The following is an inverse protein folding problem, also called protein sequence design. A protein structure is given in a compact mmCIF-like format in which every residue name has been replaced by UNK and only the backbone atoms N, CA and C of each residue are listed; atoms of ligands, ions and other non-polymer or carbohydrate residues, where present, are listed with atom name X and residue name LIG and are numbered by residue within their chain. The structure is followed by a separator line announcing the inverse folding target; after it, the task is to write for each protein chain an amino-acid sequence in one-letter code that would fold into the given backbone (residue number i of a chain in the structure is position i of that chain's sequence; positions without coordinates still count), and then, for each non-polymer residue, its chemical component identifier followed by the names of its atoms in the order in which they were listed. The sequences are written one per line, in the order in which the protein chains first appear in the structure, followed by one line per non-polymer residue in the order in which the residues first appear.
data_IF_806697058356
#
_entry.id   IF_806697058356
#
_cell.length_a   1.000
_cell.length_b   1.000
_cell.length_c   1.000
_cell.angle_alpha   90.00
_cell.angle_beta   90.00
_cell.angle_gamma   90.00
#
_symmetry.space_group_name_H-M   'P 1'
#
loop_
_entity.id
_entity.type
_entity.pdbx_description
1 polymer ?
#
# COMPACT_ATOMS: atom_id res chain seq x y z
N UNK A 1 -2.29 -21.53 -32.15
CA UNK A 1 -3.82 -21.17 -31.69
C UNK A 1 -4.25 -21.81 -30.60
N UNK A 2 -4.55 -21.01 -29.53
CA UNK A 2 -5.09 -21.18 -28.16
C UNK A 2 -6.67 -21.52 -28.36
N UNK A 3 -7.74 -22.33 -28.43
CA UNK A 3 -9.22 -21.94 -28.19
C UNK A 3 -9.47 -22.01 -26.53
N UNK A 4 -9.86 -20.76 -26.40
CA UNK A 4 -10.34 -20.15 -24.78
C UNK A 4 -11.61 -20.08 -25.02
N UNK A 5 -12.29 -20.79 -23.81
CA UNK A 5 -13.92 -20.77 -23.64
C UNK A 5 -13.66 -19.69 -22.97
N UNK A 6 -14.75 -18.34 -23.11
CA UNK A 6 -15.01 -17.30 -22.60
C UNK A 6 -15.92 -18.38 -21.04
N UNK A 7 -15.85 -17.90 -20.06
CA UNK A 7 -16.66 -18.50 -18.95
C UNK A 7 -17.75 -17.70 -18.69
N UNK A 8 -18.42 -16.61 -18.96
CA UNK A 8 -19.41 -16.35 -19.10
C UNK A 8 -20.23 -16.32 -20.69
N UNK A 9 -19.79 -16.69 -21.83
CA UNK A 9 -20.97 -16.72 -22.71
C UNK A 9 -20.62 -17.74 -23.58
N UNK A 10 -20.08 -19.01 -23.23
CA UNK A 10 -19.64 -20.14 -23.58
C UNK A 10 -18.70 -20.18 -25.19
N UNK A 11 -18.93 -19.26 -25.59
CA UNK A 11 -18.76 -18.75 -26.82
C UNK A 11 -16.45 -19.04 -27.28
N UNK A 12 -16.32 -20.12 -28.25
CA UNK A 12 -14.60 -20.40 -28.16
C UNK A 12 -14.40 -19.43 -29.18
N UNK A 13 -13.12 -18.76 -29.06
CA UNK A 13 -13.05 -17.82 -29.43
C UNK A 13 -11.39 -18.24 -30.11
N UNK A 14 -10.86 -18.17 -30.93
CA UNK A 14 -9.70 -18.61 -30.90
C UNK A 14 -8.84 -17.50 -31.47
N UNK A 15 -8.14 -17.36 -29.80
CA UNK A 15 -6.98 -15.81 -29.75
C UNK A 15 -5.21 -16.49 -29.94
N UNK A 16 -5.42 -15.42 -30.63
CA UNK A 16 -3.64 -15.81 -31.51
C UNK A 16 -3.08 -15.53 -30.00
N UNK A 17 -2.02 -15.92 -28.91
CA UNK A 17 -1.53 -16.16 -28.16
C UNK A 17 -0.12 -15.88 -29.22
N UNK A 18 0.62 -15.00 -28.71
CA UNK A 18 1.84 -14.45 -28.82
C UNK A 18 2.51 -15.37 -27.80
N UNK A 19 3.11 -16.48 -27.94
CA UNK A 19 4.09 -17.10 -26.85
C UNK A 19 5.40 -16.20 -26.79
N UNK A 20 5.41 -15.46 -25.71
CA UNK A 20 6.12 -14.89 -25.77
C UNK A 20 6.43 -15.24 -23.81
N UNK A 21 7.19 -16.45 -23.89
CA UNK A 21 7.33 -16.94 -22.42
C UNK A 21 8.62 -15.47 -21.97
N UNK A 22 8.09 -15.57 -21.00
CA UNK A 22 9.46 -14.38 -19.93
C UNK A 22 10.34 -15.48 -19.55
N UNK A 23 11.08 -15.57 -19.56
CA UNK A 23 12.17 -16.81 -18.78
C UNK A 23 11.66 -16.26 -17.62
N UNK A 24 11.95 -17.51 -16.67
CA UNK A 24 11.79 -17.58 -15.06
C UNK A 24 13.21 -16.21 -14.58
N UNK A 25 12.81 -15.19 -14.22
CA UNK A 25 14.41 -14.30 -13.96
C UNK A 25 15.07 -15.37 -12.84
N UNK A 26 15.74 -15.56 -13.08
CA UNK A 26 17.45 -16.12 -12.01
C UNK A 26 17.87 -15.08 -11.46
N UNK A 27 17.77 -15.02 -10.33
CA UNK A 27 17.79 -14.13 -9.36
C UNK A 27 19.21 -14.10 -9.32
N UNK A 28 20.24 -13.42 -9.93
CA UNK A 28 21.54 -13.69 -10.00
C UNK A 28 21.81 -12.59 -8.48
N UNK A 29 22.61 -13.58 -7.18
CA UNK A 29 23.24 -12.10 -6.37
C UNK A 29 24.33 -12.19 -6.12
N UNK A 30 24.42 -11.16 -6.44
CA UNK A 30 25.89 -10.57 -6.54
C UNK A 30 26.47 -10.13 -4.68
N UNK A 31 27.53 -10.62 -4.23
CA UNK A 31 28.18 -10.02 -2.99
C UNK A 31 28.38 -8.91 -2.71
N UNK A 32 27.29 -7.87 -1.64
CA UNK A 32 28.01 -6.43 -1.38
C UNK A 32 28.32 -6.84 -0.24
N UNK A 33 29.14 -5.11 -0.39
CA UNK A 33 29.59 -4.68 1.02
C UNK A 33 28.27 -4.45 1.66
N UNK A 34 28.81 -4.58 3.47
CA UNK A 34 27.62 -4.04 4.31
C UNK A 34 27.78 -2.69 4.31
N UNK A 35 28.49 -1.76 3.53
CA UNK A 35 28.29 -0.58 3.40
C UNK A 35 27.91 0.23 2.37
N UNK A 36 28.05 -0.81 1.09
CA UNK A 36 27.03 -0.71 0.12
C UNK A 36 25.49 -1.67 0.08
N UNK A 37 25.46 -2.37 1.13
CA UNK A 37 24.07 -2.84 1.79
C UNK A 37 23.18 -1.31 2.38
N UNK A 38 23.82 -0.86 3.02
CA UNK A 38 22.92 0.19 4.11
C UNK A 38 22.91 1.36 3.24
N UNK A 39 23.83 1.55 2.34
CA UNK A 39 23.36 2.90 1.46
C UNK A 39 22.53 2.22 0.41
N UNK A 40 22.60 1.08 -0.33
CA UNK A 40 21.42 0.70 -0.84
C UNK A 40 19.86 0.56 -0.71
N UNK A 41 20.24 -0.42 0.73
CA UNK A 41 18.70 0.23 1.43
C UNK A 41 18.00 1.12 2.20
N UNK A 42 18.95 2.36 2.27
CA UNK A 42 18.70 3.74 2.59
C UNK A 42 17.83 4.33 1.06
N UNK A 43 18.21 3.87 -0.23
CA UNK A 43 18.19 4.42 -1.49
C UNK A 43 16.80 3.89 -2.03
N UNK A 44 16.61 2.70 -1.32
CA UNK A 44 15.74 2.01 -1.83
C UNK A 44 14.31 2.62 -0.84
N UNK A 45 14.70 2.71 0.46
CA UNK A 45 13.47 3.16 1.50
C UNK A 45 13.05 4.54 0.87
N UNK A 46 13.89 5.71 0.80
CA UNK A 46 13.82 6.77 0.09
C UNK A 46 12.85 6.86 -1.35
N UNK A 47 13.56 6.01 -1.87
CA UNK A 47 12.49 5.82 -3.67
C UNK A 47 11.15 5.27 -2.73
N UNK A 48 11.03 4.11 -2.06
CA UNK A 48 9.65 4.00 -1.76
C UNK A 48 8.94 5.02 -1.25
N UNK A 49 9.33 5.23 -0.30
CA UNK A 49 8.99 6.74 0.45
C UNK A 49 8.45 7.57 -0.44
N UNK A 50 9.54 8.27 -1.48
CA UNK A 50 8.62 8.48 -2.57
C UNK A 50 7.43 8.10 -3.58
N UNK A 51 7.40 6.86 -3.82
CA UNK A 51 6.30 6.66 -4.82
C UNK A 51 5.44 6.62 -3.47
N UNK A 52 5.17 6.38 -2.25
CA UNK A 52 3.69 6.54 -1.57
C UNK A 52 3.33 7.62 -1.26
N UNK A 53 4.43 8.77 -1.15
CA UNK A 53 3.78 10.25 -1.83
C UNK A 53 3.28 10.74 -2.95
N UNK A 54 4.05 10.38 -3.40
CA UNK A 54 3.17 10.56 -4.86
C UNK A 54 2.15 9.67 -5.12
N UNK A 55 1.81 8.64 -4.85
CA UNK A 55 0.33 7.90 -4.75
C UNK A 55 -0.65 8.20 -3.90
N UNK A 56 0.02 8.84 -3.11
CA UNK A 56 -1.32 9.52 -2.02
C UNK A 56 -1.26 10.96 -2.40
N UNK A 57 -0.64 11.19 -2.87
CA UNK A 57 -1.19 13.19 -3.91
C UNK A 57 -1.99 12.90 -5.10
N UNK A 58 -1.49 11.58 -5.64
CA UNK A 58 -2.44 11.53 -6.91
C UNK A 58 -3.83 10.77 -6.56
N UNK A 59 -3.66 10.45 -5.13
CA UNK A 59 -5.29 10.09 -5.25
C UNK A 59 -6.05 10.98 -4.19
N UNK A 60 -5.52 12.28 -3.69
CA UNK A 60 -6.26 12.55 -3.40
C UNK A 60 -6.20 14.07 -4.61
N UNK A 61 -5.49 14.20 -5.64
CA UNK A 61 -6.01 15.25 -7.21
C UNK A 61 -6.43 14.11 -7.78
N UNK A 62 -7.18 12.86 -7.83
CA UNK A 62 -7.79 12.26 -8.96
C UNK A 62 -6.84 11.76 -9.68
N UNK A 63 -5.82 12.07 -9.51
CA UNK A 63 -4.59 10.90 -10.80
C UNK A 63 -4.71 9.57 -10.90
N UNK A 64 -5.44 9.16 -9.40
CA UNK A 64 -5.67 7.92 -9.68
C UNK A 64 -6.76 7.17 -9.00
N UNK A 65 -7.46 6.04 -9.72
CA UNK A 65 -9.18 5.88 -9.01
C UNK A 65 -9.08 5.33 -7.29
N UNK A 66 -9.44 6.16 -6.30
CA UNK A 66 -9.45 5.47 -5.20
C UNK A 66 -9.88 4.04 -5.16
N UNK A 67 -10.58 3.00 -6.25
CA UNK A 67 -10.56 1.96 -6.33
C UNK A 67 -9.67 0.87 -6.44
N UNK A 68 -8.53 1.50 -6.79
CA UNK A 68 -6.76 1.32 -7.12
C UNK A 68 -6.26 0.58 -5.94
N UNK A 69 -7.49 1.06 -4.50
CA UNK A 69 -6.85 0.37 -3.31
C UNK A 69 -6.98 -0.82 -2.84
N UNK A 70 -6.00 -1.27 -2.80
CA UNK A 70 -6.66 -2.84 -2.11
C UNK A 70 -6.80 -2.57 -0.53
N UNK A 71 -7.32 -3.56 -0.20
CA UNK A 71 -7.83 -3.76 1.86
C UNK A 71 -7.10 -5.16 2.04
N UNK A 72 -6.83 -5.12 3.23
CA UNK A 72 -6.45 -6.12 4.14
C UNK A 72 -6.54 -7.95 3.19
N UNK A 73 -7.84 -7.66 2.87
CA UNK A 73 -8.04 -9.16 1.80
C UNK A 73 -6.47 -8.91 0.59
N UNK A 74 -6.25 -8.00 -0.02
CA UNK A 74 -5.08 -7.67 -1.34
C UNK A 74 -4.23 -8.27 -0.15
N UNK A 75 -3.40 -6.97 0.74
CA UNK A 75 -2.62 -7.44 1.85
C UNK A 75 -2.72 -8.96 1.31
N UNK A 76 -3.31 -9.51 1.94
CA UNK A 76 -3.28 -10.99 2.57
C UNK A 76 -2.99 -12.00 1.19
N UNK A 77 -3.14 -11.96 0.27
CA UNK A 77 -3.30 -12.39 -0.75
C UNK A 77 -1.81 -11.94 -1.73
N UNK A 78 -0.97 -10.94 -1.76
CA UNK A 78 0.17 -10.13 -2.12
C UNK A 78 1.29 -10.72 -0.81
N UNK A 79 1.32 -10.95 0.35
CA UNK A 79 1.68 -11.42 1.42
C UNK A 79 1.95 -13.27 0.85
N UNK A 80 1.33 -13.86 0.79
CA UNK A 80 1.05 -15.08 0.38
C UNK A 80 1.75 -15.26 -0.67
N UNK A 81 1.68 -14.74 -1.90
CA UNK A 81 2.20 -14.53 -3.00
C UNK A 81 4.27 -14.32 -2.80
N UNK A 82 4.22 -13.78 -2.22
CA UNK A 82 5.30 -12.76 -1.87
C UNK A 82 6.71 -14.17 -1.12
N UNK A 83 5.39 -14.73 -0.20
CA UNK A 83 6.21 -15.90 0.57
C UNK A 83 6.27 -17.17 -0.40
N UNK A 84 5.61 -17.22 -1.39
CA UNK A 84 5.50 -18.21 -2.07
C UNK A 84 6.35 -18.48 -3.31
N UNK A 85 6.78 -16.89 -3.56
CA UNK A 85 7.83 -16.47 -4.23
C UNK A 85 9.10 -16.92 -4.00
N UNK A 86 9.55 -16.96 -2.75
CA UNK A 86 10.86 -17.26 -1.95
C UNK A 86 11.12 -15.78 -0.68
N UNK A 87 11.78 -16.25 0.34
CA UNK A 87 12.26 -15.62 1.43
C UNK A 87 12.75 -14.09 0.92
N UNK A 88 13.12 -14.05 0.00
CA UNK A 88 13.80 -12.24 -0.60
C UNK A 88 13.01 -12.07 -0.93
N UNK A 89 12.14 -12.28 -1.78
CA UNK A 89 10.88 -11.96 -2.46
C UNK A 89 9.88 -11.18 -1.32
N UNK A 90 9.53 -12.11 0.05
CA UNK A 90 8.50 -12.01 1.40
C UNK A 90 9.55 -11.16 2.04
N UNK A 91 10.92 -11.11 2.23
CA UNK A 91 11.52 -9.79 3.29
C UNK A 91 11.54 -8.40 2.29
N UNK A 92 11.18 -8.52 1.16
CA UNK A 92 11.11 -7.04 0.12
C UNK A 92 10.18 -7.07 0.09
N UNK A 93 9.15 -7.36 0.49
CA UNK A 93 7.51 -7.02 0.79
C UNK A 93 7.20 -6.11 2.22
N UNK A 94 7.97 -7.23 3.14
CA UNK A 94 8.05 -6.73 4.59
C UNK A 94 8.58 -5.58 4.46
N UNK A 95 9.67 -4.83 4.20
CA UNK A 95 10.56 -4.19 3.58
C UNK A 95 9.20 -2.97 3.43
N UNK A 96 8.75 -3.09 2.31
CA UNK A 96 8.27 -1.64 1.73
C UNK A 96 6.65 -2.12 2.16
N UNK A 97 6.09 -2.77 3.03
CA UNK A 97 5.24 -2.72 3.93
C UNK A 97 5.54 -1.97 5.27
N UNK A 98 5.99 -2.10 5.51
CA UNK A 98 6.81 -1.51 7.04
C UNK A 98 6.96 -0.12 6.59
N UNK A 99 7.79 0.64 5.37
CA UNK A 99 7.97 1.44 4.84
C UNK A 99 6.57 2.52 4.27
N UNK A 100 5.65 1.65 3.94
CA UNK A 100 4.36 1.77 3.81
C UNK A 100 3.76 2.90 4.78
N UNK A 101 3.38 1.88 5.89
CA UNK A 101 2.56 1.79 7.36
C UNK A 101 3.60 2.92 7.99
N UNK A 102 5.23 3.23 7.98
CA UNK A 102 5.60 4.69 8.53
C UNK A 102 5.25 5.68 8.01
N UNK A 103 4.97 5.96 6.22
CA UNK A 103 4.60 7.14 5.79
C UNK A 103 3.25 6.96 6.39
N UNK A 104 1.94 6.43 6.13
CA UNK A 104 0.94 6.31 6.87
C UNK A 104 0.30 7.03 7.80
N UNK A 105 1.22 6.25 9.14
CA UNK A 105 1.09 6.96 10.49
C UNK A 105 1.91 7.93 10.24
N UNK A 106 2.93 8.75 9.58
CA UNK A 106 3.23 10.41 9.64
C UNK A 106 1.92 11.20 9.22
N UNK A 107 0.69 10.82 8.69
CA UNK A 107 -0.30 11.69 8.23
C UNK A 107 -0.68 12.06 8.79
N UNK A 108 -1.38 14.01 8.77
CA UNK A 108 -1.88 14.65 10.12
C UNK A 108 -3.16 13.95 10.26
N UNK A 109 -3.28 12.57 11.04
CA UNK A 109 -4.42 12.23 11.00
C UNK A 109 -4.89 11.96 12.57
N UNK A 110 -6.02 12.52 13.13
CA UNK A 110 -5.66 12.69 14.37
C UNK A 110 -5.39 11.72 15.41
N UNK A 111 -5.83 9.93 14.51
CA UNK A 111 -5.65 8.99 14.95
C UNK A 111 -4.13 8.27 15.02
N UNK A 112 -3.72 8.47 14.32
CA UNK A 112 -2.22 8.31 13.54
C UNK A 112 -1.51 9.11 14.49
N UNK A 113 -0.09 8.86 14.72
CA UNK A 113 0.86 9.43 15.28
C UNK A 113 1.24 10.89 14.25
N UNK A 114 1.17 10.70 12.96
CA UNK A 114 1.30 11.90 12.66
C UNK A 114 0.56 13.14 12.89
N UNK A 115 -0.86 12.87 13.53
CA UNK A 115 -1.69 13.39 14.20
C UNK A 115 -1.51 14.14 15.44
N UNK A 116 -0.87 13.44 16.45
CA UNK A 116 -0.56 13.49 17.84
C UNK A 116 0.71 14.62 17.85
N UNK A 117 1.46 14.22 16.53
CA UNK A 117 2.90 15.94 16.04
C UNK A 117 2.25 17.12 15.80
N UNK A 118 0.86 16.69 15.08
CA UNK A 118 0.17 18.21 14.65
C UNK A 118 -0.34 18.70 15.93
N UNK A 119 -0.52 17.65 16.94
CA UNK A 119 -1.33 18.53 18.11
C UNK A 119 0.06 18.88 18.90
N UNK A 120 0.78 18.29 19.12
CA UNK A 120 2.07 19.02 20.18
C UNK A 120 2.63 20.44 19.00
N UNK A 121 2.62 20.38 17.52
CA UNK A 121 2.95 21.55 17.30
C UNK A 121 2.48 22.52 17.45
N UNK A 122 0.54 22.41 17.19
CA UNK A 122 -0.09 23.42 18.10
C UNK A 122 -0.29 23.98 19.35
N UNK A 123 0.34 23.01 20.13
CA UNK A 123 0.38 23.36 21.46
C UNK A 123 1.84 24.13 21.44
N UNK A 124 2.64 23.88 20.71
CA UNK A 124 3.98 25.03 21.16
C UNK A 124 3.73 25.90 20.45
N UNK A 125 3.15 26.09 19.69
CA UNK A 125 2.46 27.98 19.22
C UNK A 125 1.88 28.22 19.85
N UNK A 126 0.51 27.66 20.55
CA UNK A 126 -0.17 28.52 21.76
C UNK A 126 0.51 28.67 22.68
N UNK A 127 1.51 28.31 23.00
CA UNK A 127 2.28 27.78 24.60
C UNK A 127 0.96 27.43 25.69
N UNK A 128 0.31 26.64 25.56
CA UNK A 128 -0.54 25.96 26.01
C UNK A 128 -1.03 24.31 25.75
N UNK A 129 -1.27 23.46 26.41
CA UNK A 129 -1.96 22.04 25.93
C UNK A 129 -3.33 22.02 25.41
N UNK A 130 -3.88 21.12 24.74
CA UNK A 130 -5.15 21.01 24.14
C UNK A 130 -5.82 20.08 25.38
N UNK A 131 -6.83 20.53 25.79
CA UNK A 131 -7.64 19.97 26.50
C UNK A 131 -8.16 18.38 25.97
N UNK A 132 -8.44 17.48 26.92
CA UNK A 132 -8.19 16.18 26.61
C UNK A 132 -9.73 16.25 26.01
N UNK A 133 -10.99 16.44 25.87
CA UNK A 133 -11.93 16.64 25.45
C UNK A 133 -11.37 17.28 23.95
N UNK A 134 -10.94 18.13 23.67
CA UNK A 134 -10.18 18.58 22.53
C UNK A 134 -9.90 17.91 21.73
N UNK A 135 -8.52 16.93 22.11
CA UNK A 135 -7.52 15.72 22.15
C UNK A 135 -9.32 14.91 21.68
N UNK A 136 -9.59 14.00 22.18
CA UNK A 136 -10.44 12.71 21.81
C UNK A 136 -11.54 13.32 21.06
N UNK A 137 -11.96 14.49 20.72
CA UNK A 137 -12.72 14.83 20.09
C UNK A 137 -12.69 14.69 18.23
N UNK A 138 -11.14 15.27 18.63
CA UNK A 138 -10.26 15.32 16.88
C UNK A 138 -10.00 13.70 16.52
N UNK A 139 -9.45 13.06 17.85
CA UNK A 139 -9.06 11.57 17.40
C UNK A 139 -10.54 10.86 17.13
N UNK A 140 -11.55 11.00 17.59
CA UNK A 140 -12.52 10.45 17.02
C UNK A 140 -12.86 10.70 15.65
N UNK A 141 -13.14 12.30 15.47
CA UNK A 141 -12.67 12.40 13.50
C UNK A 141 -11.98 11.79 12.72
N UNK A 142 -10.72 11.34 13.14
CA UNK A 142 -9.69 11.08 12.82
C UNK A 142 -10.03 9.72 12.33
N UNK A 143 -10.30 8.95 13.82
CA UNK A 143 -10.98 7.33 13.73
C UNK A 143 -12.21 7.49 12.89
N UNK A 144 -13.48 8.06 12.51
CA UNK A 144 -14.04 7.99 11.37
C UNK A 144 -14.03 8.04 9.93
N UNK A 145 -12.61 8.93 9.92
CA UNK A 145 -12.14 8.92 8.87
C UNK A 145 -11.50 7.69 8.19
N UNK A 146 -11.11 6.95 8.56
CA UNK A 146 -10.25 5.97 8.78
C UNK A 146 -10.69 4.67 8.61
N UNK A 147 -12.26 4.42 9.86
CA UNK A 147 -13.04 3.77 9.39
C UNK A 147 -13.95 3.71 8.15
N UNK A 148 -13.93 5.08 8.30
CA UNK A 148 -14.70 5.15 6.33
C UNK A 148 -14.28 4.72 5.27
N UNK A 149 -12.55 4.92 5.11
CA UNK A 149 -11.69 4.38 4.05
C UNK A 149 -11.82 2.94 4.61
N UNK A 150 -11.54 2.52 5.23
CA UNK A 150 -11.39 0.61 5.53
C UNK A 150 -12.48 -0.07 4.93
N UNK A 151 -13.93 0.73 5.59
CA UNK A 151 -15.34 -0.22 5.48
C UNK A 151 -15.41 0.28 4.12
N UNK A 152 -14.76 1.12 2.82
CA UNK A 152 -15.42 1.29 1.29
C UNK A 152 -14.24 0.50 0.78
N UNK A 153 -12.87 0.29 1.34
CA UNK A 153 -11.99 -0.33 0.54
C UNK A 153 -12.11 -1.50 0.85
N UNK A 154 -12.65 -2.59 1.95
CA UNK A 154 -13.19 -3.77 1.97
C UNK A 154 -14.48 -4.04 1.15
N UNK A 155 -15.45 -2.82 0.94
CA UNK A 155 -16.33 -3.34 0.08
C UNK A 155 -16.11 -3.58 -1.33
N UNK A 156 -14.89 -2.70 -1.53
CA UNK A 156 -14.68 -2.27 -3.40
C UNK A 156 -13.89 -3.99 -3.43
N UNK A 157 -13.26 -4.74 -2.37
CA UNK A 157 -12.44 -6.05 -2.42
C UNK A 157 -13.09 -6.84 -2.57
N UNK A 158 -14.38 -7.17 -1.74
CA UNK A 158 -15.38 -7.82 -1.73
C UNK A 158 -16.33 -7.86 -3.20
N UNK A 159 -16.64 -6.48 -3.86
CA UNK A 159 -17.06 -6.54 -4.98
C UNK A 159 -16.68 -7.14 -5.95
N UNK A 160 -14.91 -6.91 -6.10
CA UNK A 160 -13.86 -6.93 -6.66
C UNK A 160 -13.82 -8.71 -6.96
N UNK A 161 -13.82 -9.69 -5.42
CA UNK A 161 -13.79 -10.96 -5.63
C UNK A 161 -15.24 -11.43 -6.06
N UNK A 162 -16.08 -10.74 -6.05
CA UNK A 162 -17.89 -11.81 -6.88
C UNK A 162 -17.71 -10.73 -8.05
N UNK A 163 -16.69 -10.46 -8.45
CA UNK A 163 -17.13 -10.35 -10.29
C UNK A 163 -17.75 -9.03 -10.27
N UNK A 164 -18.43 -7.95 -9.49
CA UNK A 164 -19.03 -7.19 -9.72
C UNK A 164 -18.56 -5.43 -9.71
#
# INVERSE_FOLDING_TARGET
MVVEEDAITGEREEVGRVGIAIPPREAIYEPVSWSEAVVYGWRETVAATGLILGFLRDLVTGGVSPRSMGSIITIGQVSGQAASAGLDVFLRFMALFSVNLAVLNMLPIPILDGGHLVFLAIEAVRGRALSVEQRVRWSNVGFLIVMGIMVWALGNDILRVFGL
#
